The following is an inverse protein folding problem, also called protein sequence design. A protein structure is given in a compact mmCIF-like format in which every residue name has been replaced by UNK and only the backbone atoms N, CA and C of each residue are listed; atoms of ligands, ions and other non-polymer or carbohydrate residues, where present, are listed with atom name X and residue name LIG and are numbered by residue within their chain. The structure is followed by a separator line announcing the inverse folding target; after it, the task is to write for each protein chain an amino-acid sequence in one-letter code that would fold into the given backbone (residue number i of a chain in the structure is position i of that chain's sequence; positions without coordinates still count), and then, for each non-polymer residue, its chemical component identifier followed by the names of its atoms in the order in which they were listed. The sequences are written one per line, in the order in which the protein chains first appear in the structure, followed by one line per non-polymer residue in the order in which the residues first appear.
data_IF_088304585299
#
_entry.id   IF_088304585299
#
_cell.length_a   1.000
_cell.length_b   1.000
_cell.length_c   1.000
_cell.angle_alpha   90.00
_cell.angle_beta   90.00
_cell.angle_gamma   90.00
#
_symmetry.space_group_name_H-M   'P 1'
#
loop_
_entity.id
_entity.type
_entity.pdbx_description
1 polymer ?
#
# COMPACT_ATOMS: atom_id res chain seq x y z
N UNK A 1 24.98 13.84 -28.16
CA UNK A 1 24.88 12.61 -26.96
C UNK A 1 23.14 12.29 -26.75
N UNK A 2 23.15 11.33 -27.22
CA UNK A 2 21.41 10.28 -26.98
C UNK A 2 21.08 10.20 -25.36
N UNK A 3 20.50 11.03 -24.74
CA UNK A 3 19.97 10.72 -24.04
C UNK A 3 19.73 8.95 -23.70
N UNK A 4 20.81 8.46 -22.69
CA UNK A 4 19.80 6.85 -22.43
C UNK A 4 19.19 7.07 -21.77
N UNK A 5 18.14 6.22 -21.99
CA UNK A 5 16.83 6.34 -21.19
C UNK A 5 17.31 5.94 -19.43
N UNK A 6 16.48 7.17 -19.01
CA UNK A 6 16.93 7.32 -17.66
C UNK A 6 15.46 5.91 -17.27
N UNK A 7 16.37 4.72 -16.90
CA UNK A 7 15.41 3.66 -16.50
C UNK A 7 14.33 4.21 -15.47
N UNK A 8 13.41 4.37 -15.60
CA UNK A 8 12.51 4.88 -14.39
C UNK A 8 12.10 4.16 -13.66
N UNK A 9 13.14 3.99 -12.30
CA UNK A 9 13.71 3.10 -11.27
C UNK A 9 12.68 3.34 -10.26
N UNK A 10 11.86 2.60 -10.15
CA UNK A 10 10.56 2.66 -9.53
C UNK A 10 11.47 2.11 -7.84
N UNK A 11 10.65 3.10 -7.24
CA UNK A 11 11.50 3.32 -5.79
C UNK A 11 10.66 2.12 -4.76
N UNK A 12 9.85 1.54 -4.75
CA UNK A 12 9.00 0.62 -4.05
C UNK A 12 8.06 -0.71 -5.52
N UNK A 13 8.06 -1.35 -4.80
CA UNK A 13 6.11 -2.36 -5.66
C UNK A 13 5.66 -2.46 -4.46
N UNK A 14 4.47 -2.14 -4.90
CA UNK A 14 3.04 -2.50 -3.97
C UNK A 14 2.37 -3.51 -4.38
N UNK A 15 2.10 -4.61 -3.33
CA UNK A 15 2.03 -5.73 -3.37
C UNK A 15 0.32 -6.62 -2.46
N UNK A 16 -0.84 -6.44 -2.76
CA UNK A 16 -1.60 -6.53 -2.46
C UNK A 16 -2.45 -8.23 -1.94
N UNK A 17 -2.70 -8.50 -0.58
CA UNK A 17 -3.01 -9.85 -0.25
C UNK A 17 -4.29 -9.85 0.78
N UNK A 18 -5.39 -10.84 0.11
CA UNK A 18 -6.47 -11.05 1.09
C UNK A 18 -6.18 -12.45 1.74
N UNK A 19 -5.71 -12.55 2.90
CA UNK A 19 -5.84 -13.76 4.17
C UNK A 19 -4.77 -14.17 3.40
N UNK A 20 -3.93 -15.21 3.11
CA UNK A 20 -3.45 -15.98 2.28
C UNK A 20 -2.61 -16.05 0.77
N UNK A 21 -4.16 -14.91 0.01
CA UNK A 21 -3.76 -15.20 -1.65
C UNK A 21 -3.39 -14.28 -2.00
N UNK A 22 -2.67 -13.92 -3.25
CA UNK A 22 -2.56 -12.96 -3.88
C UNK A 22 -3.04 -12.62 -4.52
N UNK A 23 -3.87 -11.22 -4.77
CA UNK A 23 -4.77 -10.71 -5.10
C UNK A 23 -4.38 -9.22 -6.08
N UNK A 24 -4.52 -9.49 -7.79
CA UNK A 24 -3.69 -8.72 -8.57
C UNK A 24 -2.44 -8.48 -9.08
N UNK A 25 -2.02 -7.61 -9.50
CA UNK A 25 -0.63 -7.97 -10.06
C UNK A 25 0.14 -7.17 -9.13
N UNK A 26 1.73 -7.21 -9.19
CA UNK A 26 2.63 -6.50 -8.52
C UNK A 26 2.45 -5.03 -9.15
N UNK A 27 2.10 -3.88 -8.15
CA UNK A 27 2.10 -2.54 -9.20
C UNK A 27 3.56 -1.95 -8.44
N UNK A 28 4.32 -1.93 -9.43
CA UNK A 28 5.88 -0.55 -9.52
C UNK A 28 5.54 0.70 -9.43
N UNK A 29 6.61 1.30 -8.57
CA UNK A 29 5.98 2.50 -7.33
C UNK A 29 6.80 3.64 -8.75
N UNK A 30 6.72 4.90 -9.26
CA UNK A 30 7.68 5.70 -9.99
C UNK A 30 7.72 6.57 -9.57
N UNK A 31 6.27 7.13 -9.05
CA UNK A 31 6.26 8.90 -8.51
C UNK A 31 6.45 8.67 -7.37
N UNK A 32 6.85 10.08 -6.60
CA UNK A 32 7.42 10.16 -5.17
C UNK A 32 6.38 9.32 -4.27
N UNK A 33 4.77 9.85 -4.50
CA UNK A 33 3.59 9.44 -3.94
C UNK A 33 2.80 8.37 -4.78
N UNK A 34 2.38 7.56 -3.99
CA UNK A 34 1.26 6.58 -3.84
C UNK A 34 -0.33 6.62 -2.96
N UNK A 35 -1.17 7.07 -3.86
CA UNK A 35 -2.05 6.42 -2.91
C UNK A 35 -2.93 5.07 -3.07
N UNK A 36 -3.44 4.62 -2.22
CA UNK A 36 -3.97 3.27 -2.23
C UNK A 36 -5.42 3.04 -1.72
N UNK A 37 -6.34 2.50 -2.04
CA UNK A 37 -7.91 3.05 -1.78
C UNK A 37 -8.54 2.12 -2.46
N UNK A 38 -9.68 2.11 -1.53
CA UNK A 38 -10.88 1.08 -2.09
C UNK A 38 -11.76 1.68 -3.44
N UNK A 39 -12.67 2.67 -3.07
CA UNK A 39 -13.25 3.63 -4.27
C UNK A 39 -12.75 5.09 -3.49
N UNK A 40 -12.69 5.37 -5.46
CA UNK A 40 -12.30 7.45 -5.38
C UNK A 40 -13.11 7.06 -7.16
N UNK A 41 -13.61 8.10 -7.02
CA UNK A 41 -14.01 8.67 -8.64
C UNK A 41 -12.84 9.41 -9.24
N UNK A 42 -11.89 9.58 -8.58
CA UNK A 42 -10.81 10.35 -9.40
C UNK A 42 -9.34 10.12 -8.48
N UNK A 43 -8.68 8.86 -7.63
CA UNK A 43 -7.75 8.68 -7.19
C UNK A 43 -7.08 8.09 -8.20
N UNK A 44 -5.35 8.74 -8.11
CA UNK A 44 -4.25 8.63 -8.96
C UNK A 44 -3.89 7.12 -7.84
N UNK A 45 -3.63 6.18 -8.50
CA UNK A 45 -3.17 5.02 -7.66
C UNK A 45 -3.40 3.63 -7.50
N UNK A 46 -3.45 2.89 -6.97
CA UNK A 46 -4.01 1.85 -6.65
C UNK A 46 -5.28 1.55 -5.79
N UNK A 47 -6.22 1.74 -6.98
CA UNK A 47 -7.40 0.99 -6.82
C UNK A 47 -8.47 -0.21 -6.07
N UNK A 48 -8.06 -0.70 -4.98
CA UNK A 48 -8.23 -1.93 -4.51
C UNK A 48 -9.65 -2.41 -5.11
N UNK A 49 -10.63 -1.50 -4.64
CA UNK A 49 -12.33 -2.01 -5.72
C UNK A 49 -12.04 -2.39 -7.34
N UNK A 50 -11.32 -2.39 -7.64
CA UNK A 50 -11.06 -2.76 -9.12
C UNK A 50 -10.74 -4.11 -9.20
N UNK A 51 -10.32 -4.58 -8.26
CA UNK A 51 -9.25 -6.12 -7.79
C UNK A 51 -9.96 -7.16 -7.77
N UNK A 52 -10.41 -8.12 -8.31
CA UNK A 52 -11.19 -9.63 -8.42
C UNK A 52 -11.83 -9.44 -6.88
N UNK A 53 -12.70 -9.93 -6.56
CA UNK A 53 -13.38 -9.96 -5.34
C UNK A 53 -13.67 -11.53 -5.05
N UNK A 54 -12.82 -12.30 -4.26
CA UNK A 54 -12.93 -13.85 -3.72
C UNK A 54 -13.87 -13.39 -3.48
N UNK A 55 -15.56 -14.59 -3.90
CA UNK A 55 -17.04 -14.50 -3.35
C UNK A 55 -17.04 -15.42 -2.28
N UNK A 56 -15.87 -15.97 -1.72
CA UNK A 56 -16.35 -17.26 -0.73
C UNK A 56 -15.98 -16.45 0.26
N UNK A 57 -15.44 -15.01 0.87
CA UNK A 57 -15.70 -14.47 2.19
C UNK A 57 -16.23 -13.18 2.46
N UNK A 58 -16.69 -12.99 3.44
CA UNK A 58 -18.15 -11.94 3.67
C UNK A 58 -17.19 -11.34 4.84
N UNK A 59 -16.14 -12.05 5.66
CA UNK A 59 -15.20 -10.60 6.32
C UNK A 59 -14.14 -10.09 5.30
N UNK A 60 -13.86 -10.58 4.42
CA UNK A 60 -12.78 -10.05 3.42
C UNK A 60 -14.00 -8.72 2.88
N UNK A 61 -14.67 -8.80 1.90
CA UNK A 61 -15.68 -8.07 1.54
C UNK A 61 -15.73 -6.90 2.51
N UNK A 62 -16.51 -7.13 3.66
CA UNK A 62 -16.93 -6.17 5.09
C UNK A 62 -15.55 -5.19 5.13
N UNK A 63 -14.67 -6.03 5.64
CA UNK A 63 -13.09 -5.30 5.35
C UNK A 63 -12.88 -4.22 4.08
N UNK A 64 -13.01 -4.81 2.90
CA UNK A 64 -12.49 -3.84 1.58
C UNK A 64 -13.54 -3.03 1.58
N UNK A 65 -14.53 -2.63 2.47
CA UNK A 65 -15.56 -1.71 2.17
C UNK A 65 -15.39 -0.51 3.49
N UNK A 66 -14.42 -0.86 4.14
CA UNK A 66 -13.75 -0.57 5.31
C UNK A 66 -12.43 0.20 4.70
N UNK A 67 -12.19 0.11 3.75
CA UNK A 67 -10.48 0.60 3.29
C UNK A 67 -10.83 2.41 3.39
N UNK A 68 -11.95 2.57 2.50
CA UNK A 68 -12.46 4.01 1.79
C UNK A 68 -10.95 4.63 1.46
N UNK A 69 -10.78 5.82 1.80
CA UNK A 69 -9.49 6.56 0.93
C UNK A 69 -8.39 6.20 1.25
N UNK A 70 -8.27 4.89 2.05
CA UNK A 70 -7.28 4.09 2.79
C UNK A 70 -6.25 4.80 3.06
N UNK A 71 -4.75 4.32 2.11
CA UNK A 71 -3.36 5.16 2.62
C UNK A 71 -2.87 5.90 1.34
N UNK A 72 -2.18 6.83 1.95
CA UNK A 72 -1.25 7.30 0.92
C UNK A 72 0.41 7.15 1.57
N UNK A 73 1.35 6.49 0.62
CA UNK A 73 2.55 6.56 0.56
C UNK A 73 3.34 7.60 0.15
N UNK A 74 4.29 8.17 0.73
CA UNK A 74 4.89 8.86 0.12
C UNK A 74 6.58 8.56 0.87
N UNK A 75 7.26 8.79 -0.29
CA UNK A 75 8.54 8.93 -0.63
C UNK A 75 9.24 10.43 -0.44
N UNK A 76 9.66 10.44 0.67
CA UNK A 76 10.24 11.44 1.37
C UNK A 76 11.82 12.13 1.51
N UNK A 77 12.09 13.12 1.00
CA UNK A 77 13.81 13.14 1.49
C UNK A 77 14.56 12.17 2.84
N UNK A 78 13.58 12.25 4.15
CA UNK A 78 13.88 11.76 5.49
C UNK A 78 13.71 10.27 5.75
N UNK A 79 12.88 9.77 4.60
CA UNK A 79 11.86 8.42 4.68
C UNK A 79 10.85 8.07 3.67
N UNK A 80 9.96 7.24 4.17
CA UNK A 80 8.97 6.50 3.77
C UNK A 80 8.31 6.73 4.54
N UNK A 81 7.05 7.02 4.25
CA UNK A 81 6.16 8.18 5.26
C UNK A 81 4.87 6.96 4.61
N UNK A 82 4.21 6.87 5.87
CA UNK A 82 2.62 6.17 5.40
C UNK A 82 1.54 7.00 6.19
N UNK A 83 0.55 7.76 5.38
CA UNK A 83 -0.87 8.59 5.85
C UNK A 83 -1.84 7.66 6.08
N UNK A 84 -2.21 7.62 7.17
CA UNK A 84 -3.90 7.00 7.19
C UNK A 84 -4.64 7.88 6.74
N UNK A 85 -5.76 7.67 5.71
CA UNK A 85 -6.40 8.85 5.25
C UNK A 85 -8.13 7.68 5.42
N UNK A 86 -8.33 6.72 6.09
CA UNK A 86 -8.98 5.96 6.38
C UNK A 86 -9.98 5.98 7.79
N UNK A 87 -11.14 5.80 7.70
CA UNK A 87 -11.35 5.67 8.98
C UNK A 87 -11.09 4.89 9.97
N UNK A 88 -10.78 3.97 9.79
CA UNK A 88 -10.36 2.81 10.04
C UNK A 88 -8.63 2.85 10.86
N UNK A 89 -8.15 2.43 12.09
CA UNK A 89 -6.88 2.07 12.12
C UNK A 89 -6.42 1.25 11.07
N UNK A 90 -4.85 1.64 11.06
CA UNK A 90 -3.47 0.65 9.79
C UNK A 90 -3.15 0.02 10.75
N UNK A 91 -2.34 -0.73 10.58
CA UNK A 91 -1.33 -1.62 11.18
C UNK A 91 -0.24 -2.46 9.91
N UNK A 92 0.84 -1.71 10.55
CA UNK A 92 1.88 -1.40 10.02
C UNK A 92 3.26 -2.39 10.56
N UNK A 93 4.06 -3.09 10.38
CA UNK A 93 5.06 -4.08 10.81
C UNK A 93 5.99 -3.70 9.58
N UNK A 94 7.31 -2.44 10.00
CA UNK A 94 8.65 -2.41 9.41
C UNK A 94 9.58 -2.45 10.39
N UNK A 95 10.26 -3.50 9.70
CA UNK A 95 11.97 -3.65 10.89
C UNK A 95 12.48 -2.16 10.84
N UNK A 96 12.10 -1.44 9.87
CA UNK A 96 12.81 -0.25 9.98
C UNK A 96 12.41 0.78 11.11
N UNK A 97 11.29 0.50 11.17
CA UNK A 97 10.58 1.26 12.63
C UNK A 97 10.66 0.51 13.93
N UNK A 98 11.75 -0.71 14.05
CA UNK A 98 11.88 -1.17 15.45
C UNK A 98 12.91 -0.32 15.25
N UNK A 99 13.31 -0.21 17.57
CA UNK A 99 14.43 0.74 17.70
C UNK A 99 15.56 -0.41 17.88
N UNK A 100 15.22 -2.01 17.95
CA UNK A 100 16.53 -2.97 18.09
C UNK A 100 15.96 -4.10 17.24
N UNK A 101 17.08 -3.93 16.36
CA UNK A 101 16.94 -5.24 14.75
C UNK A 101 16.85 -6.94 15.56
N UNK A 102 16.61 -6.56 16.44
CA UNK A 102 17.40 -8.52 16.97
C UNK A 102 15.57 -8.56 17.84
N UNK A 103 14.61 -8.30 18.02
CA UNK A 103 13.44 -8.29 18.67
C UNK A 103 12.10 -8.31 18.01
N UNK A 104 11.84 -9.34 17.93
CA UNK A 104 10.14 -9.61 17.30
C UNK A 104 9.65 -8.85 16.74
N UNK A 105 9.04 -9.47 15.50
CA UNK A 105 8.44 -8.52 14.18
C UNK A 105 6.67 -7.66 15.39
N UNK A 106 6.99 -6.64 15.35
CA UNK A 106 6.44 -5.17 16.09
C UNK A 106 5.61 -4.69 15.30
N UNK A 107 3.80 -4.96 15.61
CA UNK A 107 2.84 -4.43 14.65
C UNK A 107 2.61 -2.79 15.24
N UNK A 108 2.42 -1.74 15.13
CA UNK A 108 2.28 -0.67 15.28
C UNK A 108 0.60 -0.29 14.93
N UNK A 109 0.18 0.23 15.25
CA UNK A 109 -1.57 1.05 15.01
C UNK A 109 -1.51 2.36 14.89
N UNK A 110 -1.91 2.75 13.80
CA UNK A 110 -1.72 4.47 13.29
C UNK A 110 -3.24 5.00 13.20
#
# INVERSE_FOLDING_TARGET
MSPSSLAQTHWCNVAYWELRTRVGRLYPVHDASLSIFYDLPQGTGLCLGLLPLSPRSTSVQRTRGKIGHGILLSKEPDGVWAYNRSQHPIFVNSPTLEHHPYLSLTVRRV
#
